data_IF_449905327552
#
_entry.id   IF_449905327552
#
_cell.length_a   1.000
_cell.length_b   1.000
_cell.length_c   1.000
_cell.angle_alpha   90.00
_cell.angle_beta   90.00
_cell.angle_gamma   90.00
#
_symmetry.space_group_name_H-M   'P 1'
#
loop_
_entity.id
_entity.type
_entity.pdbx_description
1 polymer ?
#
# COMPACT_ATOMS: atom_id res chain seq x y z
N UNK A 1 11.67 23.62 105.25
CA UNK A 1 10.49 23.89 104.70
C UNK A 1 10.68 25.07 103.49
N UNK A 2 10.67 25.53 102.50
CA UNK A 2 9.46 25.32 101.65
C UNK A 2 9.98 25.58 99.97
N UNK A 3 9.26 24.71 99.43
CA UNK A 3 9.91 24.41 98.34
C UNK A 3 9.95 26.18 97.09
N UNK A 4 10.28 26.52 96.11
CA UNK A 4 9.88 26.99 94.90
C UNK A 4 11.21 26.08 93.42
N UNK A 5 10.74 25.58 92.34
CA UNK A 5 11.14 25.19 91.52
C UNK A 5 11.65 25.96 90.70
N UNK A 6 12.53 26.57 89.86
CA UNK A 6 12.57 27.55 88.75
C UNK A 6 12.24 27.02 87.40
N UNK A 7 11.65 27.76 86.62
CA UNK A 7 11.56 27.48 85.07
C UNK A 7 12.52 27.40 84.17
N UNK A 8 12.46 26.88 82.76
CA UNK A 8 13.03 26.70 81.88
C UNK A 8 13.96 25.72 81.14
N UNK A 9 14.12 25.19 80.24
CA UNK A 9 14.12 25.38 78.85
C UNK A 9 13.15 23.90 78.13
N UNK A 10 12.65 23.85 77.09
CA UNK A 10 12.48 22.97 76.13
C UNK A 10 11.86 23.49 74.95
N UNK A 11 12.52 24.13 73.82
CA UNK A 11 12.13 24.72 72.58
C UNK A 11 12.19 22.97 71.70
N UNK A 12 11.06 23.14 71.22
CA UNK A 12 10.45 21.73 70.50
C UNK A 12 9.79 22.33 69.41
N UNK A 13 11.02 22.71 68.14
CA UNK A 13 10.96 22.27 66.90
C UNK A 13 10.79 20.74 66.45
N UNK A 14 9.88 20.22 66.11
CA UNK A 14 9.72 19.53 65.48
C UNK A 14 8.46 19.28 64.67
N UNK A 15 8.52 19.41 63.53
CA UNK A 15 7.48 18.66 61.98
C UNK A 15 6.51 18.16 62.54
N UNK A 16 5.31 18.40 62.73
CA UNK A 16 4.10 17.88 61.90
C UNK A 16 3.87 18.52 60.56
N UNK A 17 4.51 18.14 59.70
CA UNK A 17 4.06 17.46 58.39
C UNK A 17 3.17 17.43 58.36
N UNK A 18 3.10 18.92 57.07
CA UNK A 18 3.16 18.24 56.30
C UNK A 18 3.05 17.20 55.13
N UNK A 19 1.19 16.65 55.52
CA UNK A 19 0.53 15.60 54.63
C UNK A 19 0.12 16.62 53.71
N UNK A 20 1.21 17.11 52.52
CA UNK A 20 1.42 16.95 51.10
C UNK A 20 1.49 15.83 50.89
N UNK A 21 0.07 14.85 51.00
CA UNK A 21 0.38 13.37 50.24
C UNK A 21 0.96 13.44 48.62
N UNK A 22 2.07 14.07 48.54
CA UNK A 22 2.27 13.87 47.28
C UNK A 22 2.33 12.75 46.85
N UNK A 23 1.34 12.13 46.19
CA UNK A 23 1.22 10.72 45.73
C UNK A 23 2.04 10.97 45.09
N UNK A 24 3.37 10.91 44.60
CA UNK A 24 4.11 10.64 43.68
C UNK A 24 3.74 8.81 43.16
N UNK A 25 2.83 9.81 42.12
CA UNK A 25 1.80 8.34 41.24
C UNK A 25 3.34 8.05 40.34
N UNK A 26 4.05 7.04 41.12
CA UNK A 26 5.14 6.16 40.74
C UNK A 26 4.82 5.30 39.28
N UNK A 27 4.78 5.53 38.16
CA UNK A 27 4.31 4.33 37.28
C UNK A 27 5.54 2.90 37.54
N UNK A 28 4.26 1.60 37.53
CA UNK A 28 4.71 0.34 38.26
C UNK A 28 5.28 0.24 36.47
N UNK A 29 6.59 -1.16 37.35
CA UNK A 29 7.43 -1.74 35.89
C UNK A 29 6.12 -1.90 35.23
N UNK A 30 5.01 -2.65 35.97
CA UNK A 30 3.74 -3.85 35.33
C UNK A 30 3.00 -2.71 34.13
N UNK A 31 2.99 -1.36 34.37
CA UNK A 31 2.34 -0.79 33.43
C UNK A 31 2.96 -0.48 32.46
N UNK A 32 4.13 -0.02 32.84
CA UNK A 32 5.52 0.45 31.58
C UNK A 32 5.45 -0.72 30.40
N UNK A 33 5.52 -2.16 31.01
CA UNK A 33 5.00 -3.12 30.08
C UNK A 33 4.09 -3.31 29.39
N UNK A 34 3.24 -2.89 30.17
CA UNK A 34 1.49 -2.68 29.46
C UNK A 34 1.35 -1.96 28.13
N UNK A 35 2.24 -0.72 28.66
CA UNK A 35 1.85 0.58 27.66
C UNK A 35 2.84 0.07 26.24
N UNK A 36 4.10 -0.34 26.22
CA UNK A 36 4.77 -1.03 25.54
C UNK A 36 4.10 -1.97 24.58
N UNK A 37 3.47 -3.09 25.58
CA UNK A 37 2.79 -3.93 24.72
C UNK A 37 1.75 -3.39 23.97
N UNK A 38 0.82 -2.34 24.11
CA UNK A 38 -0.02 -1.72 23.49
C UNK A 38 0.37 -0.94 22.17
N UNK A 39 1.55 0.28 22.60
CA UNK A 39 1.93 0.62 21.31
C UNK A 39 2.71 -0.38 19.88
N UNK A 40 3.00 -1.85 20.64
CA UNK A 40 3.87 -2.72 19.55
C UNK A 40 2.62 -3.10 19.47
N UNK A 41 1.40 -3.61 19.79
CA UNK A 41 0.26 -3.46 19.20
C UNK A 41 -0.53 -2.87 17.77
N UNK A 42 -0.76 -1.90 18.12
CA UNK A 42 -1.44 -0.78 17.46
C UNK A 42 -0.23 -0.40 16.59
N UNK A 43 1.20 -0.24 16.48
CA UNK A 43 2.08 -0.55 15.63
C UNK A 43 2.16 -1.66 14.72
N UNK A 44 2.25 -2.78 14.90
CA UNK A 44 1.80 -4.44 14.06
C UNK A 44 0.53 -3.93 13.34
N UNK A 45 -0.61 -3.67 13.87
CA UNK A 45 -1.80 -3.39 12.78
C UNK A 45 -1.37 -2.48 11.94
N UNK A 46 -0.76 -1.24 12.61
CA UNK A 46 -0.68 -0.19 11.56
C UNK A 46 0.38 -0.39 10.31
N UNK A 47 1.44 -0.88 10.59
CA UNK A 47 2.04 -1.64 9.37
C UNK A 47 1.66 -2.52 8.46
N UNK A 48 0.66 -3.22 9.33
CA UNK A 48 -0.49 -4.62 7.96
C UNK A 48 -0.62 -3.43 7.03
N UNK A 49 -1.62 -2.65 7.63
CA UNK A 49 -2.64 -1.85 6.52
C UNK A 49 -2.28 -0.90 5.67
N UNK A 50 -0.78 -0.73 5.97
CA UNK A 50 -0.32 0.14 4.88
C UNK A 50 0.57 -0.77 4.46
N UNK A 51 1.11 -2.02 4.44
CA UNK A 51 1.57 -2.78 3.09
C UNK A 51 0.86 -3.02 2.36
N UNK A 52 -0.53 -3.43 2.73
CA UNK A 52 -2.05 -4.00 1.89
C UNK A 52 -2.18 -2.71 1.11
N UNK A 53 -2.34 -1.91 1.74
CA UNK A 53 -2.96 -0.30 0.92
C UNK A 53 -1.89 0.21 -0.22
N UNK A 54 -0.20 -0.20 0.18
CA UNK A 54 0.08 0.77 -0.60
C UNK A 54 0.73 -0.23 -1.98
N UNK A 55 0.52 -1.85 -1.14
CA UNK A 55 0.48 -2.86 -2.72
C UNK A 55 -0.74 -3.00 -3.50
N UNK A 56 -2.01 -2.49 -3.12
CA UNK A 56 -3.10 -2.29 -3.76
C UNK A 56 -2.68 -0.82 -4.66
N UNK A 57 -2.78 0.48 -4.12
CA UNK A 57 -1.79 1.38 -4.85
C UNK A 57 -1.18 1.02 -6.20
N UNK A 58 0.07 -0.10 -5.99
CA UNK A 58 0.91 -0.26 -7.18
C UNK A 58 0.36 -1.34 -7.77
N UNK A 59 -1.37 -2.04 -7.27
CA UNK A 59 -1.30 -2.83 -8.54
C UNK A 59 -2.46 -1.90 -9.24
N UNK A 60 -3.19 -1.03 -8.87
CA UNK A 60 -3.83 -0.09 -9.39
C UNK A 60 -3.14 0.61 -10.33
N UNK A 61 -1.88 1.39 -10.19
CA UNK A 61 -0.76 1.87 -10.82
C UNK A 61 -0.54 1.10 -12.26
N UNK A 62 -0.08 -0.20 -11.93
CA UNK A 62 0.02 -1.47 -13.01
C UNK A 62 -1.19 -1.17 -14.04
N UNK A 63 -2.42 -1.25 -13.65
CA UNK A 63 -3.03 -2.09 -14.08
C UNK A 63 -3.45 -0.26 -15.25
N UNK A 64 -3.82 0.71 -14.75
CA UNK A 64 -3.92 2.39 -15.43
C UNK A 64 -3.14 2.08 -15.84
N UNK A 65 -1.16 1.84 -15.92
CA UNK A 65 -0.41 1.73 -17.11
C UNK A 65 -0.87 0.72 -18.04
N UNK A 66 -1.49 -0.31 -17.75
CA UNK A 66 -1.87 -0.80 -19.46
C UNK A 66 -2.73 -0.62 -20.07
N UNK A 67 -4.19 0.10 -19.15
CA UNK A 67 -5.21 0.39 -19.54
C UNK A 67 -4.81 1.85 -20.86
N UNK A 68 -4.07 2.81 -20.05
CA UNK A 68 -3.40 3.80 -20.75
C UNK A 68 -2.90 3.58 -21.82
N UNK A 69 -1.90 2.71 -22.28
CA UNK A 69 -0.52 2.45 -23.18
C UNK A 69 -2.14 1.24 -24.16
N UNK A 70 -2.94 0.53 -23.43
CA UNK A 70 -3.71 0.59 -24.83
C UNK A 70 -4.47 0.87 -25.51
N UNK A 71 -5.63 2.13 -24.54
CA UNK A 71 -5.62 3.37 -25.22
C UNK A 71 -5.45 4.14 -26.08
N UNK A 72 -4.03 4.27 -25.85
CA UNK A 72 -2.79 5.21 -26.85
C UNK A 72 -3.09 4.36 -28.01
N UNK A 73 -2.44 3.02 -27.73
CA UNK A 73 -2.41 2.04 -28.97
C UNK A 73 -3.39 2.12 -30.28
N UNK A 74 -4.96 2.23 -29.36
CA UNK A 74 -5.97 2.69 -30.16
C UNK A 74 -6.20 3.77 -30.63
N UNK A 75 -6.07 4.93 -30.24
CA UNK A 75 -5.99 6.56 -30.80
C UNK A 75 -5.32 6.68 -31.82
N UNK A 76 -3.81 6.01 -31.49
CA UNK A 76 -3.38 6.45 -32.48
C UNK A 76 -3.15 5.55 -33.87
N UNK A 77 -3.66 4.09 -34.00
CA UNK A 77 -4.22 3.36 -34.85
C UNK A 77 -5.39 3.64 -35.14
N UNK A 78 -6.35 4.62 -34.71
CA UNK A 78 -7.32 5.09 -35.60
C UNK A 78 -6.94 6.36 -36.18
N UNK A 79 -6.00 7.71 -35.93
CA UNK A 79 -5.50 8.69 -36.58
C UNK A 79 -4.71 8.07 -37.92
N UNK A 80 -3.68 7.70 -37.81
CA UNK A 80 -2.71 7.16 -38.98
C UNK A 80 -2.62 5.68 -38.86
N UNK A 81 -2.56 5.13 -40.42
CA UNK A 81 -1.75 3.74 -40.51
C UNK A 81 -0.61 3.68 -39.91
N UNK A 82 -0.14 2.14 -39.18
CA UNK A 82 0.97 1.89 -38.43
C UNK A 82 0.90 0.87 -37.97
N UNK A 83 1.81 0.76 -37.75
CA UNK A 83 2.28 -0.87 -36.95
C UNK A 83 2.08 -0.94 -35.48
N UNK A 84 0.73 -1.10 -34.54
CA UNK A 84 0.51 -0.65 -33.35
C UNK A 84 0.61 -2.27 -32.85
N UNK A 85 1.34 -2.45 -31.57
CA UNK A 85 1.29 -3.72 -31.23
C UNK A 85 1.20 -3.88 -29.59
N UNK A 86 0.92 -4.89 -28.91
CA UNK A 86 1.44 -4.99 -27.53
C UNK A 86 1.29 -6.25 -27.30
N UNK A 87 2.49 -6.58 -26.31
CA UNK A 87 2.92 -8.15 -26.30
C UNK A 87 2.81 -8.47 -25.11
N UNK A 88 2.19 -9.50 -24.41
CA UNK A 88 2.28 -9.51 -23.21
C UNK A 88 3.10 -11.74 -23.54
N UNK A 89 4.15 -11.60 -22.30
CA UNK A 89 4.65 -12.99 -22.51
C UNK A 89 4.43 -13.51 -20.83
N UNK A 90 4.19 -15.14 -20.96
CA UNK A 90 3.78 -16.22 -19.81
C UNK A 90 4.31 -15.99 -18.89
N UNK A 91 4.27 -15.23 -17.66
CA UNK A 91 4.51 -15.22 -16.47
C UNK A 91 5.32 -13.93 -15.76
N UNK A 92 5.87 -13.31 -17.32
CA UNK A 92 6.67 -12.27 -17.04
C UNK A 92 5.51 -10.86 -16.44
N UNK A 93 6.27 -9.89 -15.93
CA UNK A 93 6.42 -8.50 -15.47
C UNK A 93 6.42 -7.27 -15.98
N UNK A 94 6.39 -7.56 -17.33
CA UNK A 94 6.66 -6.65 -18.27
C UNK A 94 5.93 -7.46 -19.76
N UNK A 95 5.63 -5.90 -20.33
CA UNK A 95 4.94 -6.01 -21.91
C UNK A 95 6.16 -5.15 -23.09
N UNK A 96 5.63 -5.64 -24.31
CA UNK A 96 6.50 -4.62 -24.99
C UNK A 96 5.04 -3.79 -25.87
N UNK A 97 5.43 -2.71 -25.60
CA UNK A 97 4.04 -1.82 -26.57
C UNK A 97 5.06 -1.22 -28.00
N UNK A 98 4.43 -1.67 -28.79
CA UNK A 98 5.15 -1.12 -30.28
C UNK A 98 4.32 -0.36 -31.00
N UNK A 99 5.08 0.99 -31.51
CA UNK A 99 4.39 2.12 -31.93
C UNK A 99 5.09 1.96 -33.26
N UNK A 100 5.06 1.96 -34.62
CA UNK A 100 5.66 2.32 -35.43
C UNK A 100 6.94 1.09 -35.58
N UNK A 101 8.26 2.12 -35.65
CA UNK A 101 9.82 1.45 -35.67
C UNK A 101 10.09 1.52 -33.98
N UNK A 102 9.13 1.97 -33.06
CA UNK A 102 9.62 2.04 -31.45
C UNK A 102 8.91 1.27 -30.91
N UNK A 103 9.80 0.06 -30.19
CA UNK A 103 9.23 -0.62 -29.02
C UNK A 103 9.81 -0.27 -28.22
N UNK A 104 8.39 -0.18 -27.03
CA UNK A 104 8.76 0.20 -25.58
C UNK A 104 8.64 -1.03 -24.75
N UNK A 105 9.58 -1.59 -24.22
CA UNK A 105 9.75 -2.33 -22.64
C UNK A 105 8.92 -1.79 -21.33
N UNK A 106 7.68 -2.33 -21.15
CA UNK A 106 7.29 -1.56 -19.80
C UNK A 106 7.03 -2.63 -18.92
N UNK A 107 7.90 -2.63 -17.70
CA UNK A 107 7.53 -2.74 -16.23
C UNK A 107 6.43 -2.59 -15.80
N UNK A 108 6.01 -3.57 -15.04
CA UNK A 108 5.01 -4.02 -14.08
C UNK A 108 5.67 -4.19 -13.12
N UNK A 109 5.22 -3.85 -11.92
CA UNK A 109 5.61 -3.89 -10.53
C UNK A 109 5.42 -5.35 -9.54
N UNK A 110 3.97 -5.92 -9.72
CA UNK A 110 3.29 -6.20 -8.99
C UNK A 110 2.56 -7.03 -9.34
N UNK A 111 1.96 -6.60 -11.56
CA UNK A 111 1.30 -7.66 -12.00
C UNK A 111 1.97 -8.58 -13.14
N UNK A 112 1.90 -9.80 -13.37
CA UNK A 112 2.25 -10.21 -14.50
C UNK A 112 1.76 -11.14 -15.34
N UNK A 113 1.63 -11.13 -16.69
CA UNK A 113 0.77 -11.94 -17.72
C UNK A 113 0.81 -13.13 -17.05
N UNK A 114 -0.48 -13.87 -17.14
CA UNK A 114 -0.89 -15.36 -16.30
C UNK A 114 -1.23 -16.44 -17.48
N UNK A 115 -1.62 -15.72 -18.79
CA UNK A 115 -1.67 -16.68 -20.35
C UNK A 115 -0.42 -17.80 -20.35
N UNK A 116 -0.82 -18.64 -20.69
CA UNK A 116 -0.24 -20.19 -20.98
C UNK A 116 1.35 -19.69 -21.86
N UNK A 117 0.27 -18.74 -22.94
CA UNK A 117 1.26 -18.59 -24.53
C UNK A 117 1.43 -17.15 -24.51
N UNK A 118 2.55 -16.51 -25.26
CA UNK A 118 2.44 -14.97 -25.93
C UNK A 118 1.19 -14.85 -25.78
N UNK A 119 0.86 -13.86 -25.80
CA UNK A 119 -0.39 -13.06 -26.18
C UNK A 119 -0.10 -11.44 -26.97
N UNK A 120 -0.30 -11.57 -28.68
CA UNK A 120 -0.17 -10.21 -29.05
C UNK A 120 -1.58 -9.59 -29.17
N UNK A 121 -1.59 -8.78 -29.29
CA UNK A 121 -2.60 -7.49 -29.55
C UNK A 121 -2.47 -6.61 -30.76
N UNK A 122 -2.85 -7.07 -31.78
CA UNK A 122 -2.36 -6.06 -33.08
C UNK A 122 -3.73 -4.73 -33.25
N UNK A 123 -3.26 -3.40 -33.44
CA UNK A 123 -4.25 -2.59 -33.66
C UNK A 123 -4.13 -2.20 -34.62
N UNK A 124 -5.73 -2.41 -35.58
CA UNK A 124 -5.51 -1.58 -37.29
C UNK A 124 -6.86 -0.61 -36.76
N UNK A 125 -6.91 0.37 -38.03
CA UNK A 125 -8.05 1.65 -37.61
C UNK A 125 -9.20 0.73 -38.01
N UNK A 126 -9.70 0.00 -38.50
CA UNK A 126 -10.62 -0.29 -38.53
C UNK A 126 -11.25 -1.34 -38.14
N UNK A 127 -10.61 -2.36 -37.34
CA UNK A 127 -10.55 -3.53 -37.15
C UNK A 127 -10.70 -3.66 -35.31
N UNK A 128 -11.68 -4.80 -35.03
CA UNK A 128 -12.24 -4.51 -33.82
C UNK A 128 -10.79 -5.37 -32.91
N UNK A 129 -9.99 -5.22 -31.97
CA UNK A 129 -9.29 -5.87 -31.05
C UNK A 129 -9.80 -6.87 -30.67
N UNK A 130 -9.72 -7.98 -30.65
CA UNK A 130 -10.00 -9.02 -29.92
C UNK A 130 -8.54 -9.76 -29.12
N UNK A 131 -9.17 -10.27 -28.26
CA UNK A 131 -8.25 -10.91 -27.24
C UNK A 131 -9.02 -10.69 -25.35
N UNK A 132 -8.29 -11.27 -24.62
CA UNK A 132 -8.51 -11.57 -23.22
C UNK A 132 -6.94 -11.16 -22.76
N UNK A 133 -6.95 -10.36 -22.09
CA UNK A 133 -5.60 -9.94 -21.25
C UNK A 133 -5.60 -10.41 -20.02
N UNK A 134 -4.75 -11.55 -19.50
CA UNK A 134 -5.05 -11.72 -18.13
C UNK A 134 -4.00 -11.15 -17.18
N UNK A 135 -4.03 -10.76 -16.16
CA UNK A 135 -3.01 -10.09 -14.87
C UNK A 135 -3.16 -10.90 -13.86
N UNK A 136 -2.32 -11.09 -12.91
CA UNK A 136 -2.58 -12.17 -11.75
C UNK A 136 -1.13 -11.58 -11.00
N UNK A 137 -2.04 -11.30 -9.58
CA UNK A 137 -0.87 -10.99 -8.76
C UNK A 137 0.41 -12.04 -8.16
N UNK A 138 0.83 -12.45 -7.34
CA UNK A 138 1.45 -13.29 -6.49
C UNK A 138 0.74 -13.82 -5.12
N UNK A 139 -0.31 -13.03 -4.81
CA UNK A 139 -1.24 -13.16 -3.96
C UNK A 139 -2.53 -14.11 -4.62
N UNK A 140 -2.66 -14.00 -5.73
CA UNK A 140 -3.01 -14.57 -6.17
C UNK A 140 -4.61 -14.54 -6.66
N UNK A 141 -4.76 -12.62 -6.75
CA UNK A 141 -5.81 -11.79 -7.53
C UNK A 141 -5.69 -11.98 -9.07
N UNK A 142 -6.46 -11.92 -9.96
CA UNK A 142 -6.76 -11.56 -10.98
C UNK A 142 -7.62 -10.87 -11.82
N UNK A 143 -7.04 -10.44 -13.06
CA UNK A 143 -7.77 -9.36 -13.48
C UNK A 143 -8.01 -9.44 -14.78
N UNK A 144 -8.71 -9.28 -15.58
CA UNK A 144 -8.94 -9.62 -17.10
C UNK A 144 -9.18 -8.21 -17.59
N UNK A 145 -8.67 -7.91 -18.23
CA UNK A 145 -8.91 -6.92 -19.69
C UNK A 145 -9.71 -7.20 -20.94
N UNK A 146 -10.84 -6.70 -21.04
CA UNK A 146 -11.60 -7.49 -22.39
C UNK A 146 -12.34 -5.59 -23.41
N UNK A 147 -11.77 -5.83 -24.73
CA UNK A 147 -11.83 -4.91 -25.49
C UNK A 147 -13.38 -4.56 -25.41
N UNK A 148 -13.87 -3.80 -25.17
CA UNK A 148 -15.65 -3.38 -25.42
C UNK A 148 -15.78 -3.23 -26.69
N UNK A 149 -17.30 -2.77 -27.02
CA UNK A 149 -17.53 -2.44 -28.30
C UNK A 149 -17.06 -1.71 -29.35
N UNK A 150 -16.08 -0.48 -28.34
CA UNK A 150 -15.94 0.34 -29.10
C UNK A 150 -13.70 0.35 -29.33
N UNK A 151 -14.00 -1.15 -28.75
CA UNK A 151 -12.45 -1.63 -29.21
C UNK A 151 -11.53 -1.12 -28.22
N UNK A 152 -11.90 -0.61 -26.76
CA UNK A 152 -11.11 -0.36 -25.67
C UNK A 152 -11.22 -1.55 -24.76
N UNK A 153 -10.00 -1.28 -23.58
CA UNK A 153 -9.85 -2.61 -22.55
C UNK A 153 -10.49 -1.82 -21.29
N UNK A 154 -11.50 -2.62 -20.89
CA UNK A 154 -11.74 -2.42 -19.98
C UNK A 154 -11.58 -3.39 -18.38
N UNK A 155 -11.31 -2.96 -17.34
CA UNK A 155 -10.94 -3.80 -16.53
C UNK A 155 -11.99 -4.47 -15.49
N UNK A 156 -12.17 -5.88 -15.95
CA UNK A 156 -12.97 -6.76 -15.20
C UNK A 156 -12.13 -7.50 -13.82
N UNK A 157 -12.38 -6.85 -12.54
CA UNK A 157 -12.33 -7.84 -11.46
C UNK A 157 -12.66 -9.25 -11.08
N UNK A 158 -12.33 -10.24 -10.67
CA UNK A 158 -12.96 -11.20 -10.62
C UNK A 158 -12.60 -11.52 -8.61
#
# INVERSE_FOLDING_TARGET
MTRFIPACPRDKRRNSARRDEERTAGFTLFEVVAVLALITLLYSIFIYDFDEAARRLTERIDLKQVEADLQTLRAESLGRPGDYRCRFFPNERFYLLQMDDTVLNRSLKTLAYTGLEELELVFARFEPVTGEIRLGTPQGREYRLLPNAAGYFEVVRE
#
